data_IF_197600094057
#
_entry.id   IF_197600094057
#
_cell.length_a   1.000
_cell.length_b   1.000
_cell.length_c   1.000
_cell.angle_alpha   90.00
_cell.angle_beta   90.00
_cell.angle_gamma   90.00
#
_symmetry.space_group_name_H-M   'P 1'
#
loop_
_entity.id
_entity.type
_entity.pdbx_description
1 polymer ?
#
# COMPACT_ATOMS: atom_id res chain seq x y z
N UNK A 1 -27.21 44.12 32.72
CA UNK A 1 -28.31 42.86 31.49
C UNK A 1 -27.80 41.97 31.63
N UNK A 2 -28.37 40.54 31.45
CA UNK A 2 -27.83 39.21 30.78
C UNK A 2 -28.48 39.42 29.59
N UNK A 3 -27.79 39.11 28.86
CA UNK A 3 -27.97 38.74 27.10
C UNK A 3 -29.12 37.53 27.14
N UNK A 4 -30.51 37.61 26.99
CA UNK A 4 -31.32 36.64 26.81
C UNK A 4 -31.01 36.24 25.11
N UNK A 5 -30.73 35.10 24.85
CA UNK A 5 -31.26 34.54 23.15
C UNK A 5 -32.46 34.86 22.90
N UNK A 6 -33.02 35.42 22.36
CA UNK A 6 -34.59 35.21 21.76
C UNK A 6 -34.69 33.88 20.77
N UNK A 7 -35.63 33.22 21.47
CA UNK A 7 -35.95 32.07 21.24
C UNK A 7 -36.79 32.16 19.48
N UNK A 8 -36.00 32.75 18.59
CA UNK A 8 -36.36 32.74 17.16
C UNK A 8 -36.20 31.23 16.56
N UNK A 9 -36.42 30.35 17.12
CA UNK A 9 -36.37 29.14 16.77
C UNK A 9 -37.63 28.56 15.83
N UNK A 10 -37.22 29.01 14.61
CA UNK A 10 -38.47 28.45 13.37
C UNK A 10 -38.59 27.00 13.43
N UNK A 11 -39.72 26.65 12.97
CA UNK A 11 -40.01 25.07 12.48
C UNK A 11 -39.24 25.08 11.44
N UNK A 12 -38.41 23.86 11.62
CA UNK A 12 -37.81 23.34 10.29
C UNK A 12 -38.15 22.13 9.84
N UNK A 13 -38.47 22.31 8.38
CA UNK A 13 -39.23 20.96 7.79
C UNK A 13 -38.59 20.92 6.41
N UNK A 14 -38.35 19.67 5.87
CA UNK A 14 -37.76 19.47 4.44
C UNK A 14 -38.90 19.42 3.78
N UNK A 15 -40.23 19.45 4.22
CA UNK A 15 -41.51 19.38 3.24
C UNK A 15 -41.57 21.00 2.93
N UNK A 16 -40.83 21.80 3.16
CA UNK A 16 -40.64 23.69 2.94
C UNK A 16 -39.65 23.73 2.18
N UNK A 17 -39.15 22.88 1.87
CA UNK A 17 -37.58 23.39 0.83
C UNK A 17 -37.96 23.17 -0.32
N UNK A 18 -37.98 23.94 -1.26
CA UNK A 18 -38.03 24.52 -2.58
C UNK A 18 -36.92 22.98 -3.37
N UNK A 19 -37.26 22.06 -3.92
CA UNK A 19 -36.64 21.37 -4.50
C UNK A 19 -35.79 21.79 -5.44
N UNK A 20 -34.29 21.21 -5.80
CA UNK A 20 -33.55 21.41 -6.69
C UNK A 20 -34.17 20.77 -8.48
N UNK A 21 -33.51 21.96 -9.82
CA UNK A 21 -33.75 21.60 -10.74
C UNK A 21 -32.67 20.74 -11.24
N UNK A 22 -33.40 20.03 -12.37
CA UNK A 22 -32.33 18.73 -13.12
C UNK A 22 -31.10 19.47 -13.03
N UNK A 23 -30.80 20.68 -13.78
CA UNK A 23 -29.37 21.11 -13.98
C UNK A 23 -28.96 21.87 -12.73
N UNK A 24 -29.79 22.45 -11.60
CA UNK A 24 -28.69 22.50 -10.16
C UNK A 24 -28.21 21.54 -9.81
N UNK A 25 -28.99 20.03 -9.59
CA UNK A 25 -28.44 18.95 -8.94
C UNK A 25 -27.52 18.88 -9.83
N UNK A 26 -27.63 18.37 -11.15
CA UNK A 26 -25.86 18.31 -11.64
C UNK A 26 -24.83 19.35 -11.55
N UNK A 27 -24.86 20.34 -10.75
CA UNK A 27 -24.03 21.99 -10.87
C UNK A 27 -23.52 21.65 -9.65
N UNK A 28 -24.05 20.88 -8.32
CA UNK A 28 -23.71 20.43 -7.46
C UNK A 28 -22.44 19.45 -7.31
N UNK A 29 -22.13 18.56 -8.30
CA UNK A 29 -20.82 17.93 -8.42
C UNK A 29 -20.67 16.73 -7.74
N UNK A 30 -22.10 16.35 -7.30
CA UNK A 30 -22.36 14.99 -6.86
C UNK A 30 -22.02 13.85 -8.04
N UNK A 31 -22.77 14.10 -9.14
CA UNK A 31 -22.69 13.00 -10.17
C UNK A 31 -21.42 12.78 -10.60
N UNK A 32 -20.33 13.79 -10.40
CA UNK A 32 -19.05 13.87 -10.47
C UNK A 32 -18.32 12.96 -9.16
N UNK A 33 -18.68 12.99 -7.85
CA UNK A 33 -18.15 12.33 -6.97
C UNK A 33 -18.12 10.68 -7.23
N UNK A 34 -20.12 10.46 -7.32
CA UNK A 34 -20.44 9.13 -7.94
C UNK A 34 -19.39 8.30 -8.63
N UNK A 35 -18.68 9.01 -9.85
CA UNK A 35 -18.08 8.47 -10.92
C UNK A 35 -16.60 8.09 -9.93
N UNK A 36 -16.13 9.10 -9.55
CA UNK A 36 -14.99 9.31 -9.29
C UNK A 36 -14.08 8.62 -8.81
N UNK A 37 -15.20 8.27 -7.27
CA UNK A 37 -15.10 7.34 -6.31
C UNK A 37 -14.66 5.84 -6.59
N UNK A 38 -15.34 5.63 -7.37
CA UNK A 38 -15.74 4.45 -8.29
C UNK A 38 -14.63 3.71 -9.20
N UNK A 39 -13.96 5.13 -9.94
CA UNK A 39 -12.78 4.80 -11.09
C UNK A 39 -11.74 5.10 -9.89
N UNK A 40 -11.25 5.86 -8.79
CA UNK A 40 -10.34 5.61 -7.81
C UNK A 40 -9.91 4.92 -7.14
N UNK A 41 -11.15 4.10 -6.61
CA UNK A 41 -11.37 3.05 -5.77
C UNK A 41 -10.41 1.91 -6.79
N UNK A 42 -11.02 1.57 -8.19
CA UNK A 42 -10.63 0.61 -8.55
C UNK A 42 -9.37 0.57 -9.19
N UNK A 43 -8.90 1.97 -9.64
CA UNK A 43 -7.57 2.22 -9.93
C UNK A 43 -6.33 2.11 -8.81
N UNK A 44 -6.57 1.83 -7.53
CA UNK A 44 -5.91 1.85 -5.81
C UNK A 44 -5.73 0.84 -6.28
N UNK A 45 -6.87 -0.27 -5.77
CA UNK A 45 -7.47 -1.48 -5.87
C UNK A 45 -6.48 -2.25 -7.02
N UNK A 46 -6.58 -1.86 -8.25
CA UNK A 46 -5.71 -2.82 -8.96
C UNK A 46 -4.10 -2.96 -9.80
N UNK A 47 -3.86 -1.27 -9.03
CA UNK A 47 -2.53 -0.97 -8.95
C UNK A 47 -1.77 -2.10 -9.09
N UNK A 48 -1.64 -2.80 -7.67
CA UNK A 48 -0.75 -3.90 -7.16
C UNK A 48 -1.50 -5.24 -7.09
N UNK A 49 -1.50 -5.35 -8.21
CA UNK A 49 -2.18 -7.26 -9.10
C UNK A 49 -2.14 -8.49 -7.64
N UNK A 50 -2.94 -9.61 -7.01
CA UNK A 50 -1.90 -10.17 -6.34
C UNK A 50 -1.36 -11.40 -7.36
N UNK A 51 0.12 -11.99 -6.91
CA UNK A 51 0.65 -12.89 -7.24
C UNK A 51 -0.07 -14.44 -7.75
N UNK A 52 -0.41 -14.80 -9.07
CA UNK A 52 -0.86 -15.79 -9.66
C UNK A 52 -0.36 -16.64 -10.20
N UNK A 53 -1.31 -17.69 -11.21
CA UNK A 53 -0.03 -18.25 -11.82
C UNK A 53 -1.13 -18.02 -13.26
N UNK A 54 -0.47 -17.81 -14.44
CA UNK A 54 -0.97 -17.86 -16.01
C UNK A 54 -0.93 -19.28 -16.10
N UNK A 55 -2.22 -19.84 -16.60
CA UNK A 55 -2.85 -20.81 -17.47
C UNK A 55 -2.57 -20.77 -18.72
N UNK A 56 -2.11 -21.91 -19.34
CA UNK A 56 -2.53 -21.70 -21.31
C UNK A 56 -3.46 -22.73 -21.21
N UNK A 57 -4.32 -22.64 -21.85
CA UNK A 57 -5.27 -23.88 -22.76
C UNK A 57 -5.18 -23.80 -23.76
N UNK A 58 -5.66 -24.51 -25.29
CA UNK A 58 -5.93 -24.65 -26.47
C UNK A 58 -6.83 -23.16 -26.32
N UNK A 59 -6.50 -22.04 -27.02
CA UNK A 59 -7.57 -21.12 -27.54
C UNK A 59 -7.97 -20.16 -26.15
N UNK A 60 -7.35 -19.97 -25.08
CA UNK A 60 -7.86 -19.30 -23.89
C UNK A 60 -6.18 -19.01 -23.09
N UNK A 61 -6.08 -18.32 -22.31
CA UNK A 61 -5.02 -17.56 -21.33
C UNK A 61 -5.98 -17.18 -20.13
N UNK A 62 -5.39 -17.56 -19.15
CA UNK A 62 -6.13 -17.66 -17.92
C UNK A 62 -5.15 -16.90 -16.73
N UNK A 63 -6.04 -16.16 -15.69
CA UNK A 63 -4.72 -15.68 -14.42
C UNK A 63 -5.47 -16.50 -13.10
N UNK A 64 -4.83 -17.67 -12.64
CA UNK A 64 -5.64 -18.01 -11.73
C UNK A 64 -4.45 -18.00 -10.37
N UNK A 65 -5.98 -17.32 -9.80
CA UNK A 65 -5.28 -16.89 -7.91
C UNK A 65 -5.64 -18.18 -6.92
N UNK A 66 -4.54 -18.09 -6.05
CA UNK A 66 -4.82 -18.97 -4.77
C UNK A 66 -5.93 -18.58 -3.62
N UNK A 67 -7.27 -19.10 -3.27
CA UNK A 67 -7.97 -18.67 -2.34
C UNK A 67 -7.71 -19.29 -1.29
N UNK A 68 -7.09 -18.54 -0.18
CA UNK A 68 -6.84 -19.10 1.12
C UNK A 68 -5.94 -18.12 2.09
N UNK A 69 -6.17 -18.20 3.56
CA UNK A 69 -6.00 -17.64 4.57
C UNK A 69 -4.05 -17.42 4.45
N UNK A 70 -3.78 -16.81 4.80
CA UNK A 70 -2.15 -17.07 4.40
C UNK A 70 -1.72 -17.20 5.83
N UNK A 71 -1.50 -17.98 6.67
CA UNK A 71 -1.14 -18.32 8.24
C UNK A 71 0.46 -17.41 8.95
N UNK A 72 1.39 -17.37 7.67
CA UNK A 72 2.44 -17.00 8.13
C UNK A 72 2.83 -16.24 7.20
N UNK A 73 4.27 -15.76 7.03
CA UNK A 73 5.30 -14.99 6.00
C UNK A 73 5.81 -16.29 5.32
N UNK A 74 5.66 -16.01 3.76
CA UNK A 74 6.71 -17.04 2.67
C UNK A 74 7.88 -16.57 2.70
N UNK A 75 8.64 -17.21 3.56
CA UNK A 75 10.37 -17.27 3.63
C UNK A 75 11.09 -17.28 2.19
N UNK A 76 11.75 -16.08 1.55
CA UNK A 76 12.44 -16.06 0.62
C UNK A 76 13.80 -16.04 0.82
N UNK A 77 15.16 -17.10 0.41
CA UNK A 77 16.24 -17.15 0.75
C UNK A 77 16.95 -15.75 -0.15
N UNK A 78 17.06 -14.71 -0.15
CA UNK A 78 17.68 -13.74 -0.88
C UNK A 78 19.11 -13.66 -0.08
N UNK A 79 19.95 -14.05 -0.27
CA UNK A 79 21.77 -13.92 0.03
C UNK A 79 22.01 -12.15 0.11
N UNK A 80 22.32 -11.65 0.74
CA UNK A 80 22.60 -10.23 0.62
C UNK A 80 24.26 -10.43 0.61
N UNK A 81 24.81 -9.62 -0.84
CA UNK A 81 26.30 -9.59 -0.55
C UNK A 81 26.72 -8.29 0.52
N UNK A 82 26.94 -9.26 1.36
CA UNK A 82 28.15 -8.92 2.03
C UNK A 82 29.30 -8.64 2.43
N UNK A 83 30.04 -7.42 2.23
CA UNK A 83 31.58 -7.79 2.35
C UNK A 83 32.06 -7.48 3.49
N UNK A 84 31.39 -7.97 4.45
CA UNK A 84 31.73 -7.60 5.72
C UNK A 84 32.02 -9.05 6.11
N UNK A 85 32.14 -10.32 5.50
CA UNK A 85 32.62 -11.55 5.53
C UNK A 85 33.94 -11.69 5.14
N UNK A 86 34.09 -10.64 3.60
CA UNK A 86 35.34 -10.75 3.04
C UNK A 86 36.10 -9.70 3.97
N UNK A 87 35.93 -8.71 4.34
CA UNK A 87 37.05 -7.67 5.28
C UNK A 87 37.38 -8.89 7.17
N UNK A 88 36.34 -9.40 7.34
CA UNK A 88 36.86 -10.47 8.38
C UNK A 88 37.85 -11.07 8.12
N UNK A 89 37.89 -11.94 6.94
CA UNK A 89 38.93 -12.88 6.00
C UNK A 89 40.00 -12.10 6.37
N UNK A 90 39.88 -10.89 5.18
CA UNK A 90 41.51 -10.17 5.36
C UNK A 90 42.15 -9.96 6.51
N UNK A 91 41.07 -9.24 6.92
CA UNK A 91 41.98 -8.95 9.12
C UNK A 91 42.46 -9.86 9.70
N UNK A 92 41.68 -11.57 9.52
CA UNK A 92 42.57 -12.69 9.73
C UNK A 92 43.75 -12.92 9.35
N UNK A 93 43.81 -13.28 7.91
CA UNK A 93 44.62 -13.12 7.05
C UNK A 93 45.73 -12.60 7.55
N UNK A 94 45.92 -11.30 7.52
CA UNK A 94 47.00 -10.44 8.07
C UNK A 94 47.38 -10.84 9.24
N UNK A 95 46.54 -10.66 10.73
CA UNK A 95 46.91 -11.21 11.46
C UNK A 95 48.00 -12.55 11.68
N UNK A 96 47.32 -13.29 11.14
CA UNK A 96 48.08 -15.01 10.68
C UNK A 96 49.54 -14.90 10.29
N UNK A 97 49.58 -13.89 9.62
CA UNK A 97 50.90 -13.43 8.48
C UNK A 97 51.54 -12.89 9.51
N UNK A 98 51.33 -11.85 10.14
CA UNK A 98 51.99 -11.28 11.29
C UNK A 98 52.22 -12.08 12.45
N UNK A 99 51.64 -12.64 13.23
CA UNK A 99 52.18 -13.73 13.82
C UNK A 99 52.69 -15.07 13.21
N UNK A 100 53.17 -15.22 12.29
CA UNK A 100 54.22 -15.99 11.71
C UNK A 100 55.61 -15.56 11.42
N UNK A 101 55.27 -14.67 11.18
CA UNK A 101 56.64 -13.25 10.74
C UNK A 101 57.09 -13.19 12.83
N UNK A 102 56.56 -12.92 13.30
CA UNK A 102 57.08 -12.55 14.75
C UNK A 102 57.54 -14.28 15.30
N UNK A 103 57.05 -15.23 14.81
CA UNK A 103 57.67 -16.56 15.33
C UNK A 103 59.15 -16.64 14.26
N UNK A 104 59.12 -16.51 13.32
CA UNK A 104 60.64 -16.37 12.53
C UNK A 104 61.45 -15.47 13.07
N UNK A 105 61.06 -14.92 13.58
CA UNK A 105 62.23 -13.42 14.38
C UNK A 105 62.73 -13.94 15.51
N UNK A 106 61.67 -15.19 16.02
CA UNK A 106 62.21 -15.25 17.54
C UNK A 106 63.16 -16.49 17.80
#
# INVERSE_FOLDING_TARGET
MPTTKQADDLPASWLHMPGYTYVSWCMTLAPFMLVFEGFYRAWHHRKTPPKGRTVLMKGIKMHMFGLGKQSGPRIVSRQYDTYIGHGLQYVRDMSKIQSDVLKLIK
#
